data_IF_970995552390
#
_entry.id   IF_970995552390
#
_cell.length_a   1.000
_cell.length_b   1.000
_cell.length_c   1.000
_cell.angle_alpha   90.00
_cell.angle_beta   90.00
_cell.angle_gamma   90.00
#
_symmetry.space_group_name_H-M   'P 1'
#
loop_
_entity.id
_entity.type
_entity.pdbx_description
1 polymer ?
#
# COMPACT_ATOMS: atom_id res chain seq x y z
N UNK A 1 31.29 -13.26 7.46
CA UNK A 1 30.05 -13.19 7.46
C UNK A 1 29.21 -12.15 6.44
N UNK A 2 28.11 -12.78 6.36
CA UNK A 2 27.62 -11.90 5.17
C UNK A 2 26.87 -10.61 6.09
N UNK A 3 27.33 -9.14 6.13
CA UNK A 3 26.50 -8.12 6.26
C UNK A 3 25.47 -8.21 5.79
N UNK A 4 24.14 -8.78 5.90
CA UNK A 4 22.86 -8.19 5.39
C UNK A 4 22.80 -6.51 5.60
N UNK A 5 23.22 -5.80 4.97
CA UNK A 5 22.79 -4.27 5.22
C UNK A 5 21.88 -3.78 4.57
N UNK A 6 20.54 -4.54 5.00
CA UNK A 6 19.06 -4.77 4.66
C UNK A 6 18.50 -5.81 5.87
N UNK A 7 17.69 -4.75 6.40
CA UNK A 7 16.60 -5.78 7.49
C UNK A 7 15.22 -5.66 7.17
N UNK A 8 14.26 -6.88 5.83
CA UNK A 8 13.22 -6.34 5.75
C UNK A 8 12.33 -6.75 7.00
N UNK A 9 11.03 -6.78 6.57
CA UNK A 9 10.04 -7.23 7.77
C UNK A 9 10.35 -6.36 8.98
N UNK A 10 10.37 -4.92 9.14
CA UNK A 10 11.31 -4.57 9.94
C UNK A 10 10.61 -2.70 9.70
N UNK A 11 9.46 -2.40 11.09
CA UNK A 11 9.13 -1.52 11.32
C UNK A 11 9.45 -0.57 12.06
N UNK A 12 9.84 0.41 11.85
CA UNK A 12 10.85 1.47 12.62
C UNK A 12 9.43 2.24 13.34
N UNK A 13 9.49 2.30 14.17
CA UNK A 13 8.20 2.53 15.60
C UNK A 13 8.61 4.04 16.06
N UNK A 14 9.99 4.09 16.53
CA UNK A 14 10.10 5.33 16.81
C UNK A 14 11.91 5.77 16.49
N UNK A 15 12.29 6.94 16.45
CA UNK A 15 13.44 7.24 16.43
C UNK A 15 13.88 8.55 17.56
N UNK A 16 14.49 8.23 18.45
CA UNK A 16 15.14 9.07 19.33
C UNK A 16 16.66 9.43 19.42
N UNK A 17 16.81 10.61 19.54
CA UNK A 17 17.91 11.45 19.67
C UNK A 17 18.56 11.67 20.91
N UNK A 18 20.07 11.60 20.80
CA UNK A 18 20.44 12.28 22.50
C UNK A 18 21.36 13.14 21.98
N UNK A 19 21.49 14.32 22.13
CA UNK A 19 21.94 15.58 21.32
C UNK A 19 23.39 15.90 22.00
N UNK A 20 23.37 15.57 23.28
CA UNK A 20 24.82 15.48 24.21
C UNK A 20 25.79 14.19 23.44
N UNK A 21 25.38 13.24 23.16
CA UNK A 21 26.49 12.42 22.76
C UNK A 21 26.22 11.92 21.40
N UNK A 22 24.98 12.66 20.84
CA UNK A 22 25.08 12.51 19.04
C UNK A 22 25.16 11.70 18.04
N UNK A 23 23.90 10.99 19.08
CA UNK A 23 23.43 9.65 18.84
C UNK A 23 22.12 9.38 18.64
N UNK A 24 21.85 8.58 18.02
CA UNK A 24 20.29 8.32 17.57
C UNK A 24 20.01 6.57 18.07
N UNK A 25 19.26 5.99 17.93
CA UNK A 25 18.38 4.99 18.32
C UNK A 25 16.99 4.52 17.74
N UNK A 26 16.97 3.41 17.04
CA UNK A 26 15.90 3.35 16.34
C UNK A 26 15.38 2.03 17.61
N UNK A 27 13.41 2.94 17.95
CA UNK A 27 12.64 1.15 17.98
C UNK A 27 11.84 0.83 16.70
N UNK A 28 12.34 -0.71 16.49
CA UNK A 28 12.09 -1.07 15.38
C UNK A 28 11.40 -2.60 16.10
N UNK A 29 10.35 -2.71 15.26
CA UNK A 29 9.55 -3.92 15.50
C UNK A 29 9.47 -5.00 14.33
N UNK A 30 9.85 -6.12 14.42
CA UNK A 30 10.13 -7.12 13.39
C UNK A 30 9.16 -7.79 12.78
N UNK A 31 8.33 -8.07 12.37
CA UNK A 31 7.14 -9.48 11.62
C UNK A 31 7.51 -10.42 11.04
N UNK A 32 7.41 -11.41 11.88
CA UNK A 32 7.61 -12.95 11.36
C UNK A 32 6.60 -13.50 11.38
N UNK A 33 6.31 -13.99 9.61
CA UNK A 33 5.32 -15.12 10.13
C UNK A 33 3.91 -14.25 9.86
N UNK A 34 3.81 -12.45 9.66
CA UNK A 34 2.78 -11.63 9.54
C UNK A 34 2.35 -11.29 11.03
N UNK A 35 3.00 -11.55 11.73
CA UNK A 35 2.58 -11.37 13.86
C UNK A 35 4.15 -10.28 14.19
N UNK A 36 3.65 -9.36 14.79
CA UNK A 36 4.38 -7.91 15.02
C UNK A 36 5.24 -8.60 16.44
N UNK A 37 6.02 -9.13 16.43
CA UNK A 37 7.19 -9.58 17.42
C UNK A 37 7.11 -8.29 18.48
N UNK A 38 8.09 -8.45 19.31
CA UNK A 38 8.69 -7.46 20.16
C UNK A 38 9.33 -5.99 19.55
N UNK A 39 9.86 -4.96 20.09
CA UNK A 39 10.34 -4.00 19.76
C UNK A 39 11.78 -4.21 19.88
N UNK A 40 12.57 -3.94 19.25
CA UNK A 40 14.08 -4.07 19.74
C UNK A 40 14.58 -2.64 19.37
N UNK A 41 15.89 -2.29 20.07
CA UNK A 41 16.28 -1.03 20.08
C UNK A 41 17.65 -1.27 18.57
N UNK A 42 17.80 -0.28 18.15
CA UNK A 42 18.62 -0.57 17.29
C UNK A 42 19.58 0.70 16.88
N UNK A 43 21.36 0.79 17.35
CA UNK A 43 21.97 1.79 17.18
C UNK A 43 22.94 1.24 18.53
N UNK A 44 23.68 2.75 18.79
CA UNK A 44 24.17 3.93 18.56
C UNK A 44 24.26 4.11 16.84
N UNK A 45 23.82 4.97 16.35
CA UNK A 45 24.21 5.62 14.85
C UNK A 45 24.53 6.99 14.93
N UNK A 46 25.64 7.54 14.39
CA UNK A 46 25.66 8.62 14.08
C UNK A 46 24.83 9.89 13.38
N UNK A 47 24.41 9.11 12.39
CA UNK A 47 23.44 9.74 10.93
C UNK A 47 21.95 8.60 11.10
N UNK A 48 21.32 8.98 11.18
CA UNK A 48 19.80 8.20 10.47
C UNK A 48 18.58 8.66 9.11
N UNK A 49 19.24 8.31 7.79
CA UNK A 49 18.60 8.99 6.78
C UNK A 49 17.04 8.51 6.69
N UNK A 50 15.93 9.01 7.06
CA UNK A 50 14.79 8.70 6.94
C UNK A 50 14.22 8.78 5.16
N UNK A 51 14.66 7.68 4.26
CA UNK A 51 13.61 7.96 3.18
C UNK A 51 12.49 6.90 2.86
N UNK A 52 11.22 7.41 3.85
CA UNK A 52 10.12 6.72 3.94
C UNK A 52 8.99 7.71 3.21
N UNK A 53 8.25 6.56 1.68
CA UNK A 53 7.39 6.84 0.79
C UNK A 53 6.10 6.49 1.52
N UNK A 54 6.08 6.52 2.35
CA UNK A 54 4.57 5.29 3.11
C UNK A 54 3.32 6.43 3.03
N UNK A 55 3.17 6.78 1.81
CA UNK A 55 1.58 7.27 1.76
C UNK A 55 0.86 5.97 2.46
N UNK A 56 0.59 6.67 3.58
CA UNK A 56 -0.34 5.24 3.96
C UNK A 56 -1.77 5.10 3.37
N UNK A 57 -2.89 4.09 3.04
CA UNK A 57 -3.91 4.37 2.35
C UNK A 57 -4.91 5.16 3.26
N UNK A 58 -5.42 6.20 2.70
CA UNK A 58 -6.71 6.60 3.70
C UNK A 58 -7.51 5.98 3.81
N UNK A 59 -7.75 4.90 4.94
CA UNK A 59 -9.42 4.23 4.70
C UNK A 59 -10.81 5.70 4.17
N UNK A 60 -11.47 5.25 3.21
CA UNK A 60 -12.52 5.65 3.20
C UNK A 60 -13.58 5.87 4.24
N UNK A 61 -14.29 7.37 4.24
CA UNK A 61 -14.79 7.99 5.41
C UNK A 61 -15.55 6.86 6.37
N UNK A 62 -15.78 7.63 7.40
CA UNK A 62 -16.65 6.53 8.33
C UNK A 62 -17.66 5.81 7.70
N UNK A 63 -18.66 6.64 7.31
CA UNK A 63 -19.76 6.52 6.60
C UNK A 63 -19.66 4.79 5.65
N UNK A 64 -18.36 5.56 4.39
CA UNK A 64 -17.91 3.83 3.68
C UNK A 64 -17.34 3.13 4.27
N UNK A 65 -17.35 2.86 5.50
CA UNK A 65 -16.74 1.74 6.59
C UNK A 65 -17.98 0.93 6.57
N UNK A 66 -19.05 1.76 7.39
CA UNK A 66 -20.26 1.14 7.54
C UNK A 66 -20.90 0.49 6.25
N UNK A 67 -20.70 0.69 5.27
CA UNK A 67 -21.34 -0.56 4.07
C UNK A 67 -20.63 -0.76 3.22
N UNK A 68 -19.34 -1.17 4.01
CA UNK A 68 -18.63 -2.35 3.72
C UNK A 68 -18.71 -3.71 4.38
N UNK A 69 -19.36 -3.22 5.23
CA UNK A 69 -19.53 -4.32 6.86
C UNK A 69 -20.61 -5.38 5.65
N UNK A 70 -21.59 -4.30 5.27
CA UNK A 70 -22.66 -5.20 4.59
C UNK A 70 -22.41 -5.60 2.75
N UNK A 71 -21.30 -5.27 2.43
CA UNK A 71 -20.48 -5.41 0.84
C UNK A 71 -20.27 -7.27 1.05
N UNK A 72 -21.31 -7.83 0.37
CA UNK A 72 -20.77 -9.82 0.29
C UNK A 72 -19.82 -10.01 -0.63
N UNK A 73 -18.76 -8.99 -1.24
CA UNK A 73 -17.66 -8.93 -2.19
C UNK A 73 -16.40 -8.72 -1.84
N UNK A 74 -15.55 -8.96 -2.42
CA UNK A 74 -13.80 -8.72 -2.06
C UNK A 74 -13.93 -7.24 -2.40
N UNK A 75 -12.93 -6.50 -1.05
CA UNK A 75 -12.32 -5.05 -1.12
C UNK A 75 -11.26 -5.12 -0.80
N UNK A 76 -10.69 -4.46 -2.14
CA UNK A 76 -8.67 -4.32 -1.87
C UNK A 76 -8.51 -2.88 -2.56
N UNK A 77 -7.93 -2.52 -1.51
CA UNK A 77 -7.40 -1.25 -1.98
C UNK A 77 -6.09 -1.57 -2.78
N UNK A 78 -6.19 -0.34 -3.70
CA UNK A 78 -4.84 -0.52 -4.73
C UNK A 78 -3.53 -0.70 -4.43
N UNK A 79 -3.47 -0.33 -3.24
CA UNK A 79 -1.89 -0.73 -3.19
C UNK A 79 -1.37 -1.97 -2.19
N UNK A 80 -2.67 -2.73 -2.10
CA UNK A 80 -2.46 -3.72 -1.54
C UNK A 80 -2.85 -5.11 -2.67
N UNK A 81 -3.36 -4.78 -3.62
CA UNK A 81 -3.64 -5.38 -4.94
C UNK A 81 -2.89 -6.21 -5.39
N UNK A 82 -2.30 -7.28 -5.20
CA UNK A 82 -1.86 -8.58 -6.05
C UNK A 82 -2.14 -8.76 -7.37
N UNK A 83 -1.42 -8.73 -8.79
CA UNK A 83 -1.15 -8.88 -9.60
C UNK A 83 -2.50 -10.45 -9.90
N UNK A 84 -1.79 -11.61 -8.67
CA UNK A 84 -2.51 -12.79 -9.00
C UNK A 84 -4.18 -12.77 -8.62
N UNK A 85 -4.87 -11.57 -7.91
CA UNK A 85 -5.84 -11.37 -7.44
C UNK A 85 -6.96 -10.94 -8.59
N UNK A 86 -5.82 -9.96 -9.71
CA UNK A 86 -6.56 -9.23 -10.82
C UNK A 86 -6.79 -10.89 -12.20
N UNK A 87 -5.67 -11.70 -12.23
CA UNK A 87 -5.95 -12.62 -12.93
C UNK A 87 -6.79 -13.77 -12.25
N UNK A 88 -6.75 -14.19 -11.06
CA UNK A 88 -8.17 -14.69 -10.67
C UNK A 88 -9.59 -14.11 -10.56
N UNK A 89 -9.60 -12.76 -10.54
CA UNK A 89 -10.89 -12.20 -11.10
C UNK A 89 -11.48 -12.06 -12.58
N UNK A 90 -10.11 -12.41 -13.73
CA UNK A 90 -10.09 -12.27 -14.77
C UNK A 90 -10.81 -13.92 -15.00
N UNK A 91 -10.08 -14.80 -14.54
CA UNK A 91 -10.52 -16.34 -14.81
C UNK A 91 -11.52 -16.60 -14.59
N UNK A 92 -12.26 -16.16 -13.12
CA UNK A 92 -13.93 -16.08 -12.81
C UNK A 92 -14.86 -15.15 -13.43
N UNK A 93 -14.59 -14.31 -14.46
CA UNK A 93 -15.20 -13.63 -14.63
C UNK A 93 -16.12 -12.75 -13.87
N UNK A 94 -15.58 -12.13 -12.47
CA UNK A 94 -16.22 -11.42 -11.75
C UNK A 94 -15.99 -10.04 -12.09
N UNK A 95 -17.69 -9.50 -11.36
CA UNK A 95 -18.25 -8.24 -11.67
C UNK A 95 -16.96 -7.16 -10.37
N UNK A 96 -16.27 -6.74 -11.56
CA UNK A 96 -15.54 -5.75 -10.69
C UNK A 96 -15.43 -4.16 -10.77
N UNK A 97 -15.59 -3.39 -9.77
CA UNK A 97 -15.64 -2.41 -9.46
C UNK A 97 -14.63 -1.28 -9.13
N UNK A 98 -14.23 -0.29 -9.84
CA UNK A 98 -13.14 0.49 -9.67
C UNK A 98 -13.70 1.95 -9.05
N UNK A 99 -13.28 1.93 -7.88
CA UNK A 99 -13.38 3.37 -7.04
C UNK A 99 -12.16 4.07 -7.17
N UNK A 100 -12.60 5.72 -7.88
CA UNK A 100 -11.94 7.23 -7.67
C UNK A 100 -11.31 6.83 -9.36
N UNK A 101 -10.43 7.86 -9.39
CA UNK A 101 -9.59 8.08 -10.56
C UNK A 101 -8.26 8.72 -10.49
N UNK A 102 -7.57 8.44 -9.65
CA UNK A 102 -6.26 8.84 -9.72
C UNK A 102 -5.37 8.25 -10.98
N UNK A 103 -4.05 8.18 -11.04
CA UNK A 103 -3.20 7.47 -11.85
C UNK A 103 -3.35 5.87 -11.70
N UNK A 104 -3.19 5.70 -10.66
CA UNK A 104 -3.31 4.25 -9.80
C UNK A 104 -5.25 3.45 -10.45
N UNK A 105 -5.75 4.27 -10.50
CA UNK A 105 -7.45 3.77 -10.75
C UNK A 105 -7.01 3.65 -12.69
N UNK A 106 -6.78 5.00 -13.41
CA UNK A 106 -6.86 4.90 -14.50
C UNK A 106 -5.83 3.24 -15.41
N UNK A 107 -4.84 3.13 -14.29
CA UNK A 107 -3.93 2.21 -14.81
C UNK A 107 -4.86 0.74 -14.56
N UNK A 108 -5.17 0.42 -13.17
CA UNK A 108 -6.15 -0.32 -13.05
C UNK A 108 -7.66 -0.56 -14.10
N UNK A 109 -7.88 0.01 -14.26
CA UNK A 109 -9.15 0.33 -15.31
C UNK A 109 -8.65 -0.34 -16.28
N UNK A 110 -7.44 0.15 -17.21
CA UNK A 110 -6.87 -0.17 -18.55
C UNK A 110 -6.64 -1.69 -18.52
N UNK A 111 -5.09 -2.18 -17.42
CA UNK A 111 -5.26 -3.37 -17.10
C UNK A 111 -6.49 -4.38 -17.06
N UNK A 112 -7.97 -3.90 -16.24
CA UNK A 112 -8.98 -4.93 -16.32
C UNK A 112 -9.37 -5.21 -17.67
N UNK A 113 -9.94 -3.87 -18.32
CA UNK A 113 -9.93 -4.01 -20.06
C UNK A 113 -9.28 -5.25 -20.82
N UNK A 114 -7.99 -4.96 -20.58
CA UNK A 114 -7.12 -5.27 -21.34
C UNK A 114 -7.38 -7.08 -21.17
N UNK A 115 -7.46 -7.69 -19.81
CA UNK A 115 -7.56 -8.91 -19.15
C UNK A 115 -9.19 -9.20 -19.80
N UNK A 116 -10.11 -8.50 -20.30
CA UNK A 116 -11.34 -9.02 -21.07
C UNK A 116 -12.45 -8.80 -20.17
N UNK A 117 -11.96 -8.00 -18.76
CA UNK A 117 -13.53 -7.21 -17.66
C UNK A 117 -14.16 -5.98 -18.80
N UNK A 118 -14.12 -5.92 -19.87
CA UNK A 118 -14.61 -4.63 -20.49
C UNK A 118 -16.02 -4.62 -20.10
N UNK A 119 -16.57 -5.70 -20.06
CA UNK A 119 -18.04 -5.42 -19.83
C UNK A 119 -18.74 -5.48 -18.57
N UNK A 120 -18.02 -6.76 -17.73
CA UNK A 120 -18.44 -6.56 -16.30
C UNK A 120 -17.31 -5.74 -15.29
N UNK A 121 -16.67 -4.34 -15.93
CA UNK A 121 -16.14 -3.60 -15.20
C UNK A 121 -16.98 -2.06 -14.90
N UNK A 122 -17.01 -1.66 -13.50
CA UNK A 122 -18.19 -0.57 -13.56
C UNK A 122 -16.66 0.51 -12.96
N UNK A 123 -16.61 1.47 -13.59
CA UNK A 123 -15.47 2.94 -13.06
C UNK A 123 -16.37 3.90 -12.37
N UNK A 124 -16.45 3.95 -11.14
CA UNK A 124 -17.40 5.09 -10.10
C UNK A 124 -15.61 6.08 -10.00
N UNK A 125 -16.56 7.66 -10.93
CA UNK A 125 -15.82 8.47 -10.83
C UNK A 125 -15.76 9.72 -10.23
N UNK A 126 -15.98 9.94 -9.28
CA UNK A 126 -16.25 11.17 -8.71
C UNK A 126 -15.49 12.71 -9.26
N UNK A 127 -14.07 12.80 -9.59
CA UNK A 127 -13.71 13.52 -10.43
C UNK A 127 -12.76 12.67 -11.14
N UNK A 128 -12.46 13.38 -12.63
CA UNK A 128 -11.35 13.07 -13.57
C UNK A 128 -9.85 13.20 -12.85
N UNK A 129 -9.12 12.02 -13.99
CA UNK A 129 -7.43 12.62 -13.46
C UNK A 129 -7.56 12.93 -14.92
N UNK A 130 -6.91 14.51 -14.65
CA UNK A 130 -6.31 15.21 -15.99
C UNK A 130 -4.79 14.76 -15.94
N UNK A 131 -4.52 13.76 -17.30
CA UNK A 131 -3.73 13.38 -18.11
C UNK A 131 -3.09 15.30 -18.18
N UNK A 132 -1.51 15.17 -17.73
CA UNK A 132 -1.11 16.34 -18.82
C UNK A 132 0.08 15.71 -19.87
N UNK A 133 -0.27 16.25 -20.99
CA UNK A 133 0.48 15.74 -22.31
C UNK A 133 1.72 15.39 -22.17
N UNK A 134 2.16 15.59 -21.22
CA UNK A 134 3.87 15.20 -21.19
C UNK A 134 3.68 13.88 -20.23
N UNK A 135 2.66 12.80 -20.27
CA UNK A 135 2.87 11.24 -20.02
C UNK A 135 2.80 10.72 -21.43
N UNK A 136 3.25 11.18 -22.35
CA UNK A 136 3.13 10.21 -23.61
C UNK A 136 4.44 9.73 -23.75
#
# INVERSE_FOLDING_TARGET
AAWGHFRFRSAVRALNYDPTRREATLRVQRTDGGRFGAEVEYGPFDCVVWASLDGRPSPPHEQTVRYQEAFQGRITHASALLPEELEEAAARLERVVVVGASKAACDLVLALRRNGHASSLTWAVRRPYTFLRLEA
#
